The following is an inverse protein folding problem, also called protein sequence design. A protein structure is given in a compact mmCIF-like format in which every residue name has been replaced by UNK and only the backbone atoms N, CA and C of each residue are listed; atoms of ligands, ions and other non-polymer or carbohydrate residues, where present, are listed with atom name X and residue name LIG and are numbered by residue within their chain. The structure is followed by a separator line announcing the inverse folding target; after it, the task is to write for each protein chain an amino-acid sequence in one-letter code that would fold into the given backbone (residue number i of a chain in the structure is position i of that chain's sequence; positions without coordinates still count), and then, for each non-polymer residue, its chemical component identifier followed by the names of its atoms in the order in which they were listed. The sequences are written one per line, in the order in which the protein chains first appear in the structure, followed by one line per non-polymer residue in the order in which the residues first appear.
data_IF_030623008162
#
_entry.id   IF_030623008162
#
_cell.length_a   1.000
_cell.length_b   1.000
_cell.length_c   1.000
_cell.angle_alpha   90.00
_cell.angle_beta   90.00
_cell.angle_gamma   90.00
#
_symmetry.space_group_name_H-M   'P 1'
#
loop_
_entity.id
_entity.type
_entity.pdbx_description
1 polymer ?
#
# COMPACT_ATOMS: atom_id res chain seq x y z
N UNK A 1 2.38 -15.69 -23.63
CA UNK A 1 2.83 -15.79 -22.45
C UNK A 1 1.65 -14.94 -21.62
N UNK A 2 0.61 -15.98 -20.88
CA UNK A 2 -0.21 -15.19 -20.31
C UNK A 2 0.06 -14.28 -19.10
N UNK A 3 -0.19 -12.92 -19.40
CA UNK A 3 -0.11 -12.10 -17.82
C UNK A 3 -1.01 -12.54 -17.26
N UNK A 4 -0.84 -13.13 -15.77
CA UNK A 4 -1.71 -13.47 -14.95
C UNK A 4 -2.38 -12.56 -14.02
N UNK A 5 -4.06 -12.50 -14.38
CA UNK A 5 -4.54 -11.05 -13.63
C UNK A 5 -4.58 -10.69 -12.28
N UNK A 6 -4.10 -11.75 -11.55
CA UNK A 6 -3.63 -11.74 -10.49
C UNK A 6 -3.42 -10.42 -10.06
N UNK A 7 -1.99 -9.81 -10.14
CA UNK A 7 -0.93 -8.56 -10.21
C UNK A 7 -1.28 -7.27 -10.30
N UNK A 8 -2.54 -7.05 -10.76
CA UNK A 8 -2.89 -5.91 -11.97
C UNK A 8 -2.86 -4.97 -10.72
N UNK A 9 -3.66 -5.12 -9.40
CA UNK A 9 -4.19 -4.42 -8.44
C UNK A 9 -3.73 -4.37 -7.33
N UNK A 10 -2.05 -4.86 -7.17
CA UNK A 10 -1.13 -4.57 -5.88
C UNK A 10 -0.72 -3.60 -5.76
N UNK A 11 -1.34 -2.70 -4.55
CA UNK A 11 -0.83 -1.44 -4.62
C UNK A 11 0.43 -1.60 -3.49
N UNK A 12 1.51 -1.27 -3.04
CA UNK A 12 2.41 -1.10 -2.25
C UNK A 12 2.08 0.31 -1.61
N UNK A 13 1.72 -0.24 0.06
CA UNK A 13 1.95 1.23 1.25
C UNK A 13 3.25 1.31 1.80
N UNK A 14 3.40 2.47 1.40
CA UNK A 14 5.10 2.92 1.81
C UNK A 14 4.70 3.75 3.11
N UNK A 15 5.38 3.18 4.42
CA UNK A 15 5.18 4.22 5.33
C UNK A 15 6.33 5.97 5.25
N UNK A 16 5.74 7.23 5.19
CA UNK A 16 6.14 8.26 5.27
C UNK A 16 7.35 8.51 5.52
N UNK A 17 7.15 7.80 6.78
CA UNK A 17 8.55 8.20 7.82
C UNK A 17 9.63 7.09 7.67
N UNK A 18 9.67 5.69 7.61
CA UNK A 18 10.93 4.65 7.13
C UNK A 18 10.92 4.67 5.91
N UNK A 19 10.06 5.02 4.91
CA UNK A 19 9.83 4.27 3.42
C UNK A 19 10.16 3.16 3.35
N UNK A 20 9.77 2.49 4.09
CA UNK A 20 9.70 0.90 4.06
C UNK A 20 8.14 0.17 3.49
N UNK A 21 7.81 -0.42 2.26
CA UNK A 21 6.73 -0.94 2.45
C UNK A 21 6.00 -2.39 3.50
N UNK A 22 5.38 -1.69 4.06
CA UNK A 22 4.66 -2.31 5.13
C UNK A 22 3.47 -3.26 4.97
N UNK A 23 2.50 -2.53 3.96
CA UNK A 23 1.43 -3.23 3.60
C UNK A 23 1.43 -3.34 1.70
N UNK A 24 0.57 -4.44 1.35
CA UNK A 24 -0.19 -5.27 0.25
C UNK A 24 -1.53 -4.90 0.79
N UNK A 25 -2.16 -3.28 -0.01
CA UNK A 25 -2.95 -3.72 -0.42
C UNK A 25 -3.74 -3.72 -1.95
N UNK A 26 -5.07 -4.25 -2.17
CA UNK A 26 -5.72 -4.76 -3.19
C UNK A 26 -6.65 -3.69 -3.29
N UNK A 27 -6.35 -2.76 -4.78
CA UNK A 27 -6.54 -1.51 -5.41
C UNK A 27 -8.22 -2.37 -5.92
N UNK A 28 -9.03 -1.39 -5.86
CA UNK A 28 -10.40 -1.66 -6.47
C UNK A 28 -10.73 -0.23 -7.80
N UNK A 29 -10.44 -1.32 -9.10
CA UNK A 29 -10.35 -0.29 -10.22
C UNK A 29 -11.12 1.25 -10.13
N UNK A 30 -12.20 1.32 -9.40
CA UNK A 30 -13.05 2.06 -9.38
C UNK A 30 -12.14 3.69 -8.10
N UNK A 31 -11.14 3.33 -7.66
CA UNK A 31 -10.53 4.43 -6.76
C UNK A 31 -9.39 4.52 -7.50
N UNK A 32 -9.78 6.52 -7.84
CA UNK A 32 -8.83 7.03 -8.64
C UNK A 32 -7.76 8.06 -8.34
N UNK A 33 -7.94 8.27 -6.62
CA UNK A 33 -7.25 9.20 -5.81
C UNK A 33 -6.41 7.70 -4.88
N UNK A 34 -5.31 8.72 -4.47
CA UNK A 34 -4.38 8.23 -3.67
C UNK A 34 -4.62 7.36 -2.61
N UNK A 35 -4.47 6.34 -2.52
CA UNK A 35 -4.93 5.76 -1.13
C UNK A 35 -4.02 6.31 0.20
N UNK A 36 -4.22 6.94 0.88
CA UNK A 36 -3.12 8.10 2.36
C UNK A 36 -4.25 7.60 3.47
N UNK A 37 -3.48 6.10 3.57
CA UNK A 37 -4.00 5.48 5.21
C UNK A 37 -2.96 5.44 6.11
N UNK A 38 -3.42 5.79 7.20
CA UNK A 38 -3.27 5.82 8.79
C UNK A 38 -3.05 4.96 9.09
N UNK A 39 -1.93 4.06 9.15
CA UNK A 39 -1.47 2.45 9.34
C UNK A 39 -0.60 2.50 10.33
N UNK A 40 -0.31 1.53 11.65
CA UNK A 40 0.51 1.41 12.00
C UNK A 40 2.11 1.24 11.52
N UNK A 41 3.28 1.54 11.68
CA UNK A 41 4.13 1.41 11.30
C UNK A 41 5.12 0.20 12.41
N UNK A 42 5.30 -0.91 12.32
CA UNK A 42 6.37 -2.01 13.21
C UNK A 42 7.64 -1.30 13.53
N UNK A 43 8.12 -0.14 12.23
CA UNK A 43 9.35 -0.11 12.41
C UNK A 43 9.62 1.45 13.36
N UNK A 44 8.25 2.34 13.04
CA UNK A 44 8.34 3.57 13.86
C UNK A 44 7.84 3.55 14.90
N UNK A 45 7.05 2.24 15.29
CA UNK A 45 6.22 2.02 16.42
C UNK A 45 5.01 2.63 16.85
N UNK A 46 4.84 4.13 15.23
CA UNK A 46 3.46 4.55 15.63
C UNK A 46 2.98 4.95 14.56
N UNK A 47 1.63 5.03 14.21
CA UNK A 47 0.73 5.52 12.91
C UNK A 47 0.88 6.62 12.28
N UNK A 48 1.08 6.19 11.30
CA UNK A 48 1.91 6.98 10.21
C UNK A 48 1.10 7.07 9.10
N UNK A 49 1.57 7.85 8.32
CA UNK A 49 0.37 8.03 6.49
C UNK A 49 1.30 6.72 5.95
N UNK A 50 0.99 5.60 5.25
CA UNK A 50 1.07 4.84 4.55
C UNK A 50 1.11 4.58 2.90
#
# INVERSE_FOLDING_TARGET
MAKSKFSENLVKMRCAVCKRVNYYTRRKKSQERKLELKKYCKWCKKHTIH
#
